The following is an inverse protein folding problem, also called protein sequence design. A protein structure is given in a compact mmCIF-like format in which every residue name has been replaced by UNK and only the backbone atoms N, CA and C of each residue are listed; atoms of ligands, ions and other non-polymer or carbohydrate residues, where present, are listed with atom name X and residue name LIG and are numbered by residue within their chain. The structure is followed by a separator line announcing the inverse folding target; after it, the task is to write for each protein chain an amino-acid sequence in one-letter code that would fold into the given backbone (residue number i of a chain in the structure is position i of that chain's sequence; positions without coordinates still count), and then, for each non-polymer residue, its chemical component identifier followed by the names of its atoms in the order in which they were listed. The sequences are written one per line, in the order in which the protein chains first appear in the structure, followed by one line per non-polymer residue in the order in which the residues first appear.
data_IF_665036325631
#
_entry.id   IF_665036325631
#
_cell.length_a   1.000
_cell.length_b   1.000
_cell.length_c   1.000
_cell.angle_alpha   90.00
_cell.angle_beta   90.00
_cell.angle_gamma   90.00
#
_symmetry.space_group_name_H-M   'P 1'
#
loop_
_entity.id
_entity.type
_entity.pdbx_description
1 polymer ?
#
# COMPACT_ATOMS: atom_id res chain seq x y z
N UNK A 1 2.69 -24.89 -14.38
CA UNK A 1 2.64 -25.06 -12.84
C UNK A 1 3.42 -24.73 -12.35
N UNK A 2 3.50 -23.67 -10.99
CA UNK A 2 4.29 -22.53 -10.39
C UNK A 2 4.80 -23.40 -9.61
N UNK A 3 5.94 -24.26 -9.15
CA UNK A 3 6.67 -25.01 -8.82
C UNK A 3 7.69 -24.39 -7.98
N UNK A 4 7.46 -23.51 -6.89
CA UNK A 4 8.05 -22.94 -6.02
C UNK A 4 7.94 -23.62 -4.89
N UNK A 5 9.10 -24.07 -4.20
CA UNK A 5 9.23 -25.00 -3.20
C UNK A 5 8.88 -23.94 -2.04
N UNK A 6 9.37 -22.53 -1.76
CA UNK A 6 8.74 -21.94 -0.57
C UNK A 6 7.22 -21.71 0.11
N UNK A 7 6.41 -22.31 -0.82
CA UNK A 7 5.06 -22.61 -0.37
C UNK A 7 4.57 -23.63 0.24
N UNK A 8 4.31 -23.73 1.78
CA UNK A 8 3.52 -24.54 2.23
C UNK A 8 2.30 -24.83 1.86
N UNK A 9 1.80 -26.55 1.93
CA UNK A 9 0.52 -26.52 1.48
C UNK A 9 -0.25 -26.51 2.92
N UNK A 10 -1.20 -25.42 3.46
CA UNK A 10 -1.74 -25.62 4.42
C UNK A 10 -3.29 -25.38 4.01
N UNK A 11 -3.94 -26.24 4.79
CA UNK A 11 -5.73 -25.38 4.55
C UNK A 11 -6.38 -24.65 3.70
N UNK A 12 -6.17 -23.19 5.11
CA UNK A 12 -6.23 -21.92 5.21
C UNK A 12 -5.16 -20.67 4.96
N UNK A 13 -4.01 -21.52 4.61
CA UNK A 13 -3.56 -20.34 4.83
C UNK A 13 -2.25 -20.94 3.72
N UNK A 14 -1.78 -19.82 3.06
CA UNK A 14 -0.72 -19.50 2.01
C UNK A 14 0.58 -18.86 2.53
N UNK A 15 1.74 -19.84 3.15
CA UNK A 15 2.76 -19.13 3.43
C UNK A 15 4.01 -19.15 2.88
N UNK A 16 4.92 -18.32 2.77
CA UNK A 16 6.41 -18.02 2.32
C UNK A 16 7.13 -17.54 3.41
N UNK A 17 8.29 -18.52 3.94
CA UNK A 17 8.96 -18.71 5.02
C UNK A 17 10.51 -18.26 4.34
N UNK A 18 10.33 -17.81 3.46
CA UNK A 18 11.45 -17.21 2.83
C UNK A 18 11.49 -16.59 1.56
N UNK A 19 11.83 -14.92 2.01
CA UNK A 19 11.98 -13.97 0.45
C UNK A 19 13.31 -14.17 -0.43
N UNK A 20 12.53 -14.40 -1.53
CA UNK A 20 13.32 -14.70 -2.72
C UNK A 20 12.75 -13.28 -3.88
N UNK A 21 13.91 -12.50 -3.99
CA UNK A 21 13.35 -11.52 -4.69
C UNK A 21 13.03 -11.41 -6.24
N UNK A 22 13.92 -12.85 -6.96
CA UNK A 22 13.82 -13.40 -8.02
C UNK A 22 12.15 -13.86 -8.67
N UNK A 23 11.59 -13.72 -7.51
CA UNK A 23 9.70 -14.46 -7.77
C UNK A 23 8.84 -13.28 -7.02
N UNK A 24 9.36 -11.97 -6.96
CA UNK A 24 8.75 -10.60 -6.23
C UNK A 24 7.34 -10.61 -6.46
N UNK A 25 7.71 -10.49 -8.36
CA UNK A 25 6.13 -9.92 -8.81
C UNK A 25 5.07 -11.13 -8.84
N UNK A 26 5.50 -12.31 -9.19
CA UNK A 26 4.88 -13.58 -8.72
C UNK A 26 4.21 -13.28 -7.50
N UNK A 27 4.77 -13.73 -6.01
CA UNK A 27 4.52 -13.33 -5.05
C UNK A 27 3.34 -12.82 -4.30
N UNK A 28 3.96 -11.02 -4.75
CA UNK A 28 3.11 -10.09 -4.77
C UNK A 28 1.37 -10.33 -5.78
N UNK A 29 1.81 -11.21 -6.02
CA UNK A 29 0.54 -11.47 -6.98
C UNK A 29 -0.74 -12.58 -6.20
N UNK A 30 0.07 -13.79 -5.36
CA UNK A 30 -0.64 -14.66 -4.73
C UNK A 30 -0.87 -14.42 -3.11
N UNK A 31 0.03 -13.27 -2.65
CA UNK A 31 -0.56 -12.46 -1.42
C UNK A 31 -1.35 -11.37 -1.48
N UNK A 32 -1.81 -10.84 -2.41
CA UNK A 32 -3.00 -10.07 -3.48
C UNK A 32 -4.54 -9.71 -2.12
N UNK A 33 -4.81 -8.91 -1.40
CA UNK A 33 -6.10 -9.02 -0.93
C UNK A 33 -6.84 -7.81 -1.60
N UNK A 34 -8.56 -8.14 -1.69
CA UNK A 34 -9.78 -7.67 -1.89
C UNK A 34 -10.76 -8.23 -1.70
N UNK A 35 -11.61 -7.03 -2.06
CA UNK A 35 -12.83 -7.03 -1.43
C UNK A 35 -14.27 -6.62 -2.57
N UNK A 36 -13.48 -6.50 -3.66
CA UNK A 36 -13.83 -6.38 -4.76
C UNK A 36 -14.68 -4.93 -4.81
N UNK A 37 -14.11 -4.08 -4.24
CA UNK A 37 -14.06 -2.30 -4.23
C UNK A 37 -12.96 -2.15 -4.47
N UNK A 38 -11.70 -2.53 -3.27
CA UNK A 38 -10.19 -1.94 -3.44
C UNK A 38 -9.33 -3.43 -3.71
N UNK A 39 -8.47 -3.57 -4.40
CA UNK A 39 -7.25 -4.68 -4.74
C UNK A 39 -6.20 -4.23 -4.69
N UNK A 40 -5.13 -4.74 -3.51
CA UNK A 40 -3.97 -4.43 -3.39
C UNK A 40 -3.46 -5.56 -3.03
N UNK A 41 -2.21 -5.52 -4.41
CA UNK A 41 -1.32 -6.65 -4.23
C UNK A 41 -0.08 -6.57 -3.20
N UNK A 42 0.03 -7.52 -2.62
CA UNK A 42 0.96 -7.79 -1.46
C UNK A 42 2.61 -7.55 -1.62
N UNK A 43 2.57 -6.36 -2.45
CA UNK A 43 3.88 -5.64 -1.83
C UNK A 43 4.41 -5.49 -0.50
N UNK A 44 5.94 -5.59 -0.42
CA UNK A 44 6.40 -5.14 0.92
C UNK A 44 5.59 -3.93 1.58
N UNK A 45 5.77 -3.66 3.15
CA UNK A 45 5.79 -2.32 3.46
C UNK A 45 6.49 -1.50 3.27
N UNK A 46 7.43 -1.42 3.04
CA UNK A 46 8.90 -0.66 2.90
C UNK A 46 8.35 0.01 1.22
N UNK A 47 7.69 -0.66 0.46
CA UNK A 47 7.69 -0.20 -0.75
C UNK A 47 8.69 -0.79 -2.04
N UNK A 48 9.88 -0.52 -1.78
CA UNK A 48 11.18 -1.01 -2.44
C UNK A 48 11.84 -1.96 -1.29
N UNK A 49 12.44 -3.64 -2.19
CA UNK A 49 12.09 -3.31 -3.47
C UNK A 49 10.64 -3.90 -4.17
N UNK A 50 9.95 -4.06 -5.38
CA UNK A 50 8.91 -4.66 -5.57
C UNK A 50 8.91 -4.79 -7.17
N UNK A 51 8.01 -5.56 -6.87
CA UNK A 51 8.50 -6.75 -8.46
C UNK A 51 7.33 -5.68 -9.67
N UNK A 52 5.84 -5.66 -9.18
CA UNK A 52 4.87 -4.94 -9.64
C UNK A 52 3.64 -4.20 -8.57
N UNK A 53 4.13 -2.83 -8.08
CA UNK A 53 3.39 -1.92 -6.98
C UNK A 53 1.78 -1.76 -7.64
N UNK A 54 0.53 -2.29 -6.77
CA UNK A 54 -0.55 -1.89 -7.09
C UNK A 54 -1.44 -2.03 -5.99
N UNK A 55 -2.14 -1.20 -6.27
CA UNK A 55 -3.27 -0.22 -5.83
C UNK A 55 -4.59 -0.11 -6.78
N UNK A 56 -5.63 -0.83 -6.27
CA UNK A 56 -6.45 -1.29 -7.89
C UNK A 56 -7.82 -0.59 -7.14
N UNK A 57 -8.59 0.46 -7.80
CA UNK A 57 -10.65 0.18 -7.21
C UNK A 57 -10.89 -0.14 -8.61
N UNK A 58 -12.01 -0.75 -8.31
CA UNK A 58 -12.74 -1.44 -8.73
C UNK A 58 -13.61 -0.44 -9.77
N UNK A 59 -13.84 -0.58 -11.29
CA UNK A 59 -14.25 0.50 -12.50
C UNK A 59 -13.31 1.87 -12.56
N UNK A 60 -11.93 1.71 -11.81
CA UNK A 60 -11.26 3.04 -11.80
C UNK A 60 -10.05 2.74 -13.48
N UNK A 61 -10.58 3.61 -14.04
CA UNK A 61 -9.29 3.43 -15.83
C UNK A 61 -9.15 4.09 -15.85
N UNK A 62 -8.41 4.50 -16.94
CA UNK A 62 -8.13 5.99 -17.75
C UNK A 62 -8.00 5.32 -19.04
N UNK A 63 -8.21 6.21 -20.03
CA UNK A 63 -8.37 6.03 -21.92
C UNK A 63 -6.83 6.02 -22.28
N UNK A 64 -6.60 5.32 -23.19
CA UNK A 64 -5.61 5.22 -23.76
C UNK A 64 -5.86 5.27 -25.45
N UNK A 65 -5.13 6.51 -26.36
CA UNK A 65 -5.48 5.92 -27.78
C UNK A 65 -5.27 5.19 -28.55
N UNK A 66 -5.90 4.28 -29.37
CA UNK A 66 -5.47 2.84 -30.15
C UNK A 66 -4.79 3.66 -31.23
N UNK A 67 -3.53 3.80 -31.85
CA UNK A 67 -3.41 4.26 -32.74
C UNK A 67 -3.11 3.15 -33.88
N UNK A 68 -4.09 2.88 -34.89
CA UNK A 68 -3.91 2.15 -36.48
C UNK A 68 -3.72 3.01 -37.49
N UNK A 69 -2.39 2.30 -38.43
CA UNK A 69 -1.94 2.24 -38.95
C UNK A 69 -3.15 2.76 -40.39
N UNK A 70 -3.88 2.18 -40.51
CA UNK A 70 -4.67 2.46 -41.41
C UNK A 70 -6.08 2.60 -40.69
N UNK A 71 -7.15 3.53 -40.11
CA UNK A 71 -8.26 3.56 -39.29
C UNK A 71 -9.60 2.85 -40.51
N UNK A 72 -10.24 1.63 -39.67
CA UNK A 72 -10.94 1.16 -40.01
C UNK A 72 -12.97 1.43 -39.20
N UNK A 73 -14.02 1.65 -40.32
CA UNK A 73 -15.09 1.95 -39.70
C UNK A 73 -15.24 0.56 -38.41
N UNK A 74 -15.69 0.87 -37.61
CA UNK A 74 -16.06 0.40 -35.96
C UNK A 74 -14.80 -0.30 -35.44
N UNK A 75 -13.68 0.35 -35.66
CA UNK A 75 -11.82 0.14 -34.48
C UNK A 75 -12.37 1.26 -33.57
N UNK A 76 -12.13 0.57 -32.54
CA UNK A 76 -12.64 1.58 -31.05
C UNK A 76 -11.23 2.58 -31.17
N UNK A 77 -11.41 3.69 -31.02
CA UNK A 77 -10.51 4.39 -30.74
C UNK A 77 -9.52 4.67 -29.59
N UNK A 78 -9.86 4.16 -28.76
CA UNK A 78 -9.43 4.08 -27.67
C UNK A 78 -9.63 3.19 -26.36
N UNK A 79 -8.50 2.60 -25.81
CA UNK A 79 -8.32 1.26 -25.16
C UNK A 79 -8.54 2.03 -23.70
N UNK A 80 -9.28 1.32 -22.94
CA UNK A 80 -9.19 1.63 -21.19
C UNK A 80 -8.84 0.42 -20.51
N UNK A 81 -7.78 1.05 -19.73
CA UNK A 81 -6.90 0.64 -18.89
C UNK A 81 -7.31 0.37 -17.33
N UNK A 82 -6.98 -0.20 -16.77
CA UNK A 82 -6.98 -0.30 -15.05
C UNK A 82 -5.94 0.45 -14.76
N UNK A 83 -6.10 1.44 -14.16
CA UNK A 83 -5.11 2.52 -13.75
C UNK A 83 -4.60 1.68 -12.16
N UNK A 84 -3.14 2.06 -11.69
CA UNK A 84 -2.45 1.99 -10.55
C UNK A 84 -2.82 3.20 -10.14
N UNK A 85 -3.98 3.48 -9.19
CA UNK A 85 -3.93 4.57 -8.11
C UNK A 85 -2.90 4.82 -6.80
N UNK A 86 -3.22 6.04 -6.05
CA UNK A 86 -2.88 6.30 -4.64
C UNK A 86 -2.64 4.80 -3.71
N UNK A 87 -0.86 4.62 -3.79
CA UNK A 87 -0.57 3.44 -3.26
C UNK A 87 -0.92 4.35 -1.60
N UNK A 88 -1.56 3.45 -0.85
CA UNK A 88 -1.54 3.71 0.56
C UNK A 88 -1.22 2.98 1.33
N UNK A 89 -0.40 1.86 1.12
CA UNK A 89 0.23 0.57 2.26
C UNK A 89 1.59 0.82 2.23
N UNK A 90 2.53 1.99 2.22
CA UNK A 90 3.65 2.44 2.36
C UNK A 90 3.90 2.52 3.76
N UNK A 91 4.32 2.16 4.36
CA UNK A 91 5.25 2.00 5.74
C UNK A 91 6.68 2.05 5.93
N UNK A 92 7.65 3.22 5.47
CA UNK A 92 8.58 3.10 5.31
C UNK A 92 9.62 3.24 7.02
N UNK A 93 10.65 2.56 7.13
CA UNK A 93 11.39 2.57 8.60
C UNK A 93 12.66 2.84 8.48
N UNK A 94 13.24 3.48 9.24
CA UNK A 94 14.44 3.72 9.11
C UNK A 94 15.23 3.52 10.86
N UNK A 95 15.94 3.07 11.03
CA UNK A 95 16.88 2.16 12.04
C UNK A 95 18.09 2.87 12.40
N UNK A 96 18.16 3.88 13.98
CA UNK A 96 19.36 4.85 13.61
C UNK A 96 20.01 5.44 12.40
N UNK A 97 19.32 6.28 11.71
CA UNK A 97 19.25 6.47 10.39
C UNK A 97 19.28 5.56 8.71
N UNK A 98 19.47 4.50 9.62
CA UNK A 98 19.69 3.68 8.16
C UNK A 98 18.09 3.00 7.97
N UNK A 99 18.07 3.15 6.40
CA UNK A 99 16.69 2.73 6.16
C UNK A 99 16.81 0.86 5.83
N UNK A 100 15.22 0.60 6.39
CA UNK A 100 14.83 -0.77 6.50
C UNK A 100 14.78 -1.48 4.76
N UNK A 101 15.21 -2.00 4.01
CA UNK A 101 15.49 -2.47 2.94
C UNK A 101 16.29 -4.05 2.84
N UNK A 102 15.31 -4.47 2.66
CA UNK A 102 15.92 -5.77 2.57
C UNK A 102 16.72 -6.26 2.04
N UNK A 103 17.02 -5.16 0.65
CA UNK A 103 18.43 -5.37 -0.02
C UNK A 103 19.88 -5.17 0.68
N UNK A 104 19.44 -3.95 1.90
CA UNK A 104 20.84 -3.91 2.81
C UNK A 104 20.80 -4.41 3.76
N UNK A 105 21.68 -4.43 4.25
CA UNK A 105 21.78 -5.61 5.61
C UNK A 105 21.33 -6.97 5.65
N UNK A 106 20.99 -7.29 6.73
CA UNK A 106 20.74 -8.52 6.80
C UNK A 106 19.46 -9.15 7.33
N UNK A 107 18.81 -9.81 6.51
CA UNK A 107 17.07 -10.55 6.73
C UNK A 107 17.46 -11.96 7.52
N UNK A 108 16.91 -11.65 8.86
CA UNK A 108 17.88 -13.06 9.31
C UNK A 108 16.23 -13.79 9.80
N UNK A 109 15.06 -13.55 9.42
CA UNK A 109 13.94 -14.43 9.34
C UNK A 109 13.19 -13.61 8.28
N UNK A 110 12.13 -14.03 7.55
CA UNK A 110 11.28 -13.59 6.99
C UNK A 110 9.77 -14.63 6.78
N UNK A 111 8.94 -14.19 7.07
CA UNK A 111 7.53 -14.82 6.52
C UNK A 111 6.16 -13.86 6.36
N UNK A 112 5.75 -14.49 5.48
CA UNK A 112 4.43 -14.09 4.85
C UNK A 112 3.27 -15.07 4.86
N UNK A 113 1.88 -14.72 5.52
CA UNK A 113 1.21 -15.88 5.56
C UNK A 113 -0.01 -14.93 4.97
N UNK A 114 -0.85 -15.40 4.37
CA UNK A 114 -2.16 -15.31 3.39
C UNK A 114 -2.85 -15.90 4.47
N UNK A 115 -3.94 -15.46 5.16
CA UNK A 115 -4.79 -16.27 6.32
C UNK A 115 -6.58 -16.18 5.20
N UNK A 116 -6.54 -17.10 4.79
CA UNK A 116 -7.73 -17.32 3.79
C UNK A 116 -8.82 -17.10 4.58
N UNK A 117 -8.79 -17.48 5.93
CA UNK A 117 -10.11 -17.42 6.79
C UNK A 117 -10.41 -16.33 7.33
N UNK A 118 -9.37 -14.98 7.93
CA UNK A 118 -9.29 -13.79 8.21
C UNK A 118 -9.27 -13.24 6.91
N UNK A 119 -9.01 -13.34 5.89
CA UNK A 119 -8.55 -12.44 5.27
C UNK A 119 -7.47 -11.00 5.57
N UNK A 120 -6.32 -12.01 5.77
CA UNK A 120 -5.78 -11.10 6.04
C UNK A 120 -4.15 -11.53 5.61
N UNK A 121 -3.44 -10.38 5.44
CA UNK A 121 -1.56 -10.79 5.48
C UNK A 121 -0.86 -10.70 6.33
N UNK A 122 0.31 -11.39 6.95
CA UNK A 122 0.30 -10.93 8.30
C UNK A 122 1.94 -11.06 7.31
N UNK A 123 3.09 -10.24 7.90
CA UNK A 123 4.50 -10.64 7.65
C UNK A 123 4.96 -10.27 9.03
N UNK A 124 6.18 -11.17 9.28
CA UNK A 124 7.22 -11.03 10.35
C UNK A 124 8.32 -10.90 9.61
N UNK A 125 9.31 -9.90 10.19
CA UNK A 125 10.79 -10.02 9.63
C UNK A 125 11.42 -9.97 10.93
N UNK A 126 12.76 -10.40 10.58
CA UNK A 126 14.01 -9.82 11.60
C UNK A 126 15.14 -9.69 10.30
N UNK A 127 15.52 -8.41 11.21
CA UNK A 127 16.35 -7.97 9.98
C UNK A 127 17.45 -7.08 11.28
N UNK A 128 18.97 -7.60 10.56
CA UNK A 128 19.90 -6.55 11.32
C UNK A 128 20.53 -5.29 10.31
N UNK A 129 20.55 -4.29 10.49
CA UNK A 129 20.85 -2.86 9.52
C UNK A 129 22.56 -3.11 9.51
N UNK A 130 22.88 -2.43 8.28
CA UNK A 130 24.42 -2.55 7.86
C UNK A 130 25.46 -2.12 9.16
N UNK A 131 25.02 -0.89 10.17
CA UNK A 131 25.29 -0.70 11.22
C UNK A 131 25.26 -1.49 12.35
N UNK A 132 24.75 -2.62 12.35
CA UNK A 132 24.49 -3.73 13.32
C UNK A 132 23.03 -4.04 13.98
N UNK A 133 22.32 -2.68 13.90
CA UNK A 133 21.40 -2.39 14.92
C UNK A 133 20.25 -3.74 14.45
N UNK A 134 19.51 -4.25 14.94
CA UNK A 134 18.42 -5.47 14.80
C UNK A 134 17.33 -5.17 15.45
N UNK A 135 16.65 -5.12 14.71
CA UNK A 135 14.65 -4.90 14.79
C UNK A 135 13.96 -6.05 14.00
N UNK A 136 12.60 -6.35 15.24
CA UNK A 136 11.81 -7.67 14.50
C UNK A 136 10.58 -6.19 13.90
N UNK A 137 9.90 -6.70 12.76
CA UNK A 137 9.32 -5.49 12.29
C UNK A 137 8.04 -6.71 12.18
N UNK A 138 6.54 -7.11 12.91
CA UNK A 138 5.45 -7.43 12.65
C UNK A 138 4.36 -6.13 11.85
N UNK A 139 3.67 -7.36 10.61
CA UNK A 139 2.89 -6.40 9.93
C UNK A 139 1.98 -7.13 9.65
N UNK A 140 0.46 -6.57 9.53
CA UNK A 140 -0.63 -6.91 9.24
C UNK A 140 -1.44 -6.58 8.66
N UNK A 141 -2.10 -6.62 7.05
CA UNK A 141 -2.87 -6.15 6.50
C UNK A 141 -4.45 -6.56 6.44
N UNK A 142 -4.81 -5.83 6.12
CA UNK A 142 -6.48 -6.36 5.55
C UNK A 142 -7.66 -6.00 4.96
N UNK A 143 -8.00 -6.05 3.98
CA UNK A 143 -9.52 -5.14 3.18
C UNK A 143 -10.53 -5.17 3.35
N UNK A 144 -11.27 -4.58 4.38
CA UNK A 144 -12.49 -4.78 5.10
C UNK A 144 -13.92 -5.62 4.00
N UNK A 145 -14.19 -6.54 4.32
CA UNK A 145 -15.28 -7.09 2.91
C UNK A 145 -16.67 -6.14 3.52
N UNK A 146 -16.70 -5.57 4.94
CA UNK A 146 -18.40 -5.15 5.15
C UNK A 146 -18.02 -3.36 5.23
N UNK A 147 -16.71 -3.06 5.27
CA UNK A 147 -16.44 -1.23 4.86
C UNK A 147 -15.50 -1.58 4.24
N UNK A 148 -16.13 -1.46 2.28
CA UNK A 148 -15.84 -1.80 1.16
C UNK A 148 -14.80 -0.75 0.97
N UNK A 149 -14.94 0.53 1.46
CA UNK A 149 -13.76 1.56 1.12
C UNK A 149 -12.94 1.88 2.24
N UNK A 150 -12.82 0.87 2.99
CA UNK A 150 -11.54 0.75 3.91
C UNK A 150 -10.69 -0.51 3.62
N UNK A 151 -9.10 -0.40 4.03
CA UNK A 151 -8.35 -1.17 4.21
C UNK A 151 -8.02 -0.69 5.99
N UNK A 152 -6.98 -1.55 6.23
CA UNK A 152 -5.96 -1.42 7.48
C UNK A 152 -4.71 -1.87 7.52
N UNK A 153 -3.77 -1.55 8.04
CA UNK A 153 -2.59 -1.83 8.59
C UNK A 153 -2.42 -1.83 9.76
N UNK A 154 -1.80 -2.98 10.79
CA UNK A 154 -1.63 -2.83 11.79
C UNK A 154 0.06 -3.18 11.67
N UNK A 155 1.38 -1.98 11.76
CA UNK A 155 2.52 -2.26 11.93
C UNK A 155 3.42 -1.69 13.12
N UNK A 156 3.92 -2.96 13.51
CA UNK A 156 4.80 -3.24 14.75
C UNK A 156 6.59 -3.05 14.74
N UNK A 157 7.01 -2.53 15.12
CA UNK A 157 8.60 -2.39 15.03
C UNK A 157 9.14 -2.42 16.42
N UNK A 158 10.23 -3.43 16.88
CA UNK A 158 10.85 -3.80 18.43
C UNK A 158 12.60 -3.45 17.91
N UNK A 159 13.20 -3.55 18.63
CA UNK A 159 14.36 -3.37 18.62
C UNK A 159 14.57 -4.61 19.62
N UNK A 160 15.58 -5.27 19.12
CA UNK A 160 16.38 -6.63 19.27
C UNK A 160 17.30 -6.33 19.82
N UNK A 161 17.88 -6.06 21.26
CA UNK A 161 18.95 -5.83 21.99
C UNK A 161 19.05 -4.43 22.60
N UNK A 162 19.64 -3.06 21.77
CA UNK A 162 19.95 -2.47 21.82
C UNK A 162 19.04 -1.34 21.82
N UNK A 163 19.18 -0.41 22.79
CA UNK A 163 18.21 1.21 22.27
C UNK A 163 18.30 1.10 21.39
N UNK A 164 17.26 2.18 20.41
CA UNK A 164 17.19 2.19 18.55
C UNK A 164 16.42 3.62 18.52
N UNK A 165 16.88 4.60 17.95
CA UNK A 165 16.38 5.34 17.29
C UNK A 165 15.54 5.04 16.11
N UNK A 166 14.16 5.05 16.18
CA UNK A 166 12.93 4.54 14.91
C UNK A 166 12.51 5.66 14.89
N UNK A 167 12.59 5.71 13.27
CA UNK A 167 11.70 6.80 12.70
C UNK A 167 10.83 5.91 11.11
N UNK A 168 9.14 6.32 11.33
CA UNK A 168 8.35 5.20 10.81
C UNK A 168 7.54 6.35 10.04
N UNK A 169 8.00 6.43 8.56
CA UNK A 169 6.90 7.38 7.42
C UNK A 169 5.65 6.54 6.99
N UNK A 170 4.70 6.76 7.28
CA UNK A 170 3.26 6.08 6.72
C UNK A 170 2.89 7.25 5.48
N UNK A 171 2.87 6.48 4.25
CA UNK A 171 2.69 7.33 3.13
C UNK A 171 1.47 6.67 2.47
N UNK A 172 0.98 8.32 1.28
CA UNK A 172 -0.40 7.88 0.39
C UNK A 172 0.91 8.34 -0.57
N UNK A 173 0.99 7.73 -1.61
CA UNK A 173 1.79 8.03 -3.13
C UNK A 173 1.31 7.52 -4.23
N UNK A 174 0.88 8.97 -4.80
CA UNK A 174 0.10 8.93 -6.32
C UNK A 174 1.01 8.80 -7.55
N UNK A 175 0.71 8.28 -8.63
CA UNK A 175 1.64 8.56 -9.38
C UNK A 175 3.15 7.77 -9.21
N UNK A 176 3.17 6.35 -8.63
CA UNK A 176 4.02 6.01 -8.57
C UNK A 176 4.69 5.20 -9.74
N UNK A 177 6.01 5.14 -9.58
CA UNK A 177 6.67 4.25 -11.25
C UNK A 177 6.60 3.28 -11.18
N UNK A 178 5.96 2.61 -12.41
CA UNK A 178 5.42 0.89 -12.84
C UNK A 178 6.89 0.66 -13.37
N UNK A 179 7.23 0.01 -13.72
CA UNK A 179 8.23 -1.30 -14.33
C UNK A 179 7.31 -1.02 -15.63
N UNK A 180 8.37 -0.61 -16.64
CA UNK A 180 8.41 -0.93 -17.95
C UNK A 180 6.99 -1.86 -18.60
N UNK A 181 6.37 -1.87 -19.28
CA UNK A 181 5.54 -2.98 -19.74
C UNK A 181 6.42 -3.91 -20.70
N UNK A 182 6.34 -4.82 -20.91
CA UNK A 182 7.28 -5.96 -22.54
C UNK A 182 6.72 -5.19 -23.45
N UNK A 183 7.74 -4.83 -24.21
CA UNK A 183 7.66 -4.43 -25.53
C UNK A 183 6.70 -5.61 -26.76
N UNK A 184 5.93 -4.48 -26.90
CA UNK A 184 4.62 -5.30 -28.15
C UNK A 184 4.29 -4.11 -28.97
N UNK A 185 4.70 -4.86 -30.52
CA UNK A 185 4.01 -4.40 -31.41
C UNK A 185 2.72 -4.13 -31.71
N UNK A 186 1.58 -4.70 -30.76
CA UNK A 186 0.38 -4.58 -30.77
C UNK A 186 0.00 -3.40 -30.16
N UNK A 187 -1.03 -2.90 -30.63
CA UNK A 187 -1.65 -1.28 -29.92
C UNK A 187 -2.27 -1.55 -28.76
N UNK A 188 -2.73 -3.13 -28.57
CA UNK A 188 -4.07 -3.26 -27.68
C UNK A 188 -2.94 -3.30 -26.82
N UNK A 189 -1.85 -3.82 -26.77
CA UNK A 189 -0.67 -4.69 -26.06
C UNK A 189 -0.31 -3.41 -24.36
N UNK A 190 -0.67 -4.12 -23.41
CA UNK A 190 -0.42 -3.42 -22.15
C UNK A 190 0.39 -2.14 -22.17
N UNK A 191 -0.12 -0.91 -22.21
CA UNK A 191 0.86 0.36 -21.76
C UNK A 191 0.91 0.95 -20.46
N UNK A 192 1.66 1.28 -19.49
CA UNK A 192 1.78 1.82 -18.29
C UNK A 192 1.45 3.58 -19.02
N UNK A 193 0.58 3.86 -18.20
CA UNK A 193 0.37 5.20 -18.34
C UNK A 193 1.41 5.74 -17.37
N UNK A 194 2.23 7.30 -17.64
CA UNK A 194 2.92 7.78 -17.24
C UNK A 194 2.18 8.57 -16.28
N UNK A 195 2.21 8.62 -14.94
CA UNK A 195 1.42 9.40 -13.97
C UNK A 195 0.01 10.07 -14.33
N UNK A 196 -0.88 9.04 -14.51
CA UNK A 196 -2.19 8.84 -14.91
C UNK A 196 -3.40 9.99 -14.43
N UNK A 197 -2.71 10.11 -12.94
CA UNK A 197 -3.97 11.60 -12.08
C UNK A 197 -3.18 12.37 -12.06
N UNK A 198 -3.97 13.83 -12.06
CA UNK A 198 -3.94 15.22 -11.70
C UNK A 198 -4.24 15.39 -10.70
N UNK A 199 -3.33 16.13 -9.54
CA UNK A 199 -3.99 16.21 -8.34
C UNK A 199 -5.20 17.44 -8.16
N UNK A 200 -6.37 17.43 -7.27
CA UNK A 200 -7.19 18.47 -7.48
C UNK A 200 -7.63 19.25 -6.10
N UNK A 201 -7.02 18.14 -4.70
CA UNK A 201 -6.79 18.62 -3.52
C UNK A 201 -5.94 17.65 -3.23
N UNK A 202 -5.00 17.99 -1.65
CA UNK A 202 -4.22 17.55 -1.02
C UNK A 202 -4.28 18.55 0.68
N UNK A 203 -4.59 17.81 1.23
CA UNK A 203 -4.45 18.25 2.87
C UNK A 203 -3.97 17.21 3.70
N UNK A 204 -3.51 17.89 4.56
CA UNK A 204 -3.19 17.10 5.71
C UNK A 204 -3.57 18.26 7.62
N UNK A 205 -4.11 17.24 8.67
CA UNK A 205 -4.40 17.84 9.75
C UNK A 205 -4.40 16.82 10.80
N UNK A 206 -3.68 16.53 11.92
CA UNK A 206 -3.03 15.99 12.89
C UNK A 206 -2.69 14.94 12.10
N UNK A 207 -3.27 14.05 12.17
CA UNK A 207 -2.31 12.47 12.06
C UNK A 207 -3.03 12.05 10.25
N UNK A 208 -4.08 12.87 9.87
CA UNK A 208 -4.72 12.42 8.78
C UNK A 208 -4.22 13.09 7.72
N UNK A 209 -4.13 12.62 6.54
CA UNK A 209 -3.51 12.79 4.81
C UNK A 209 -4.64 12.02 3.89
N UNK A 210 -4.86 13.30 3.13
CA UNK A 210 -5.76 12.92 2.12
C UNK A 210 -5.67 13.65 0.92
N UNK A 211 -5.73 12.92 -0.03
CA UNK A 211 -5.21 13.38 -1.79
C UNK A 211 -6.55 12.88 -2.40
N UNK A 212 -6.87 14.00 -3.06
CA UNK A 212 -8.11 13.72 -4.48
C UNK A 212 -7.68 14.41 -5.62
N UNK A 213 -7.31 13.70 -6.26
CA UNK A 213 -6.57 13.44 -8.18
C UNK A 213 -7.96 13.06 -9.19
N UNK A 214 -7.97 13.51 -10.22
CA UNK A 214 -8.94 13.52 -11.47
C UNK A 214 -7.97 12.55 -12.36
N UNK A 215 -8.44 11.32 -13.23
CA UNK A 215 -7.68 11.01 -14.12
C UNK A 215 -7.69 11.67 -15.34
N UNK A 216 -6.43 11.61 -16.04
CA UNK A 216 -6.31 12.83 -17.29
C UNK A 216 -7.19 12.71 -18.34
N UNK A 217 -7.35 11.20 -18.68
CA UNK A 217 -8.59 11.19 -19.81
C UNK A 217 -9.80 10.45 -19.72
N UNK A 218 -9.93 9.98 -18.58
CA UNK A 218 -11.77 10.02 -18.16
C UNK A 218 -12.04 10.32 -17.44
N UNK A 219 -11.48 11.34 -16.82
CA UNK A 219 -12.37 12.83 -16.02
C UNK A 219 -12.78 11.76 -14.67
N UNK A 220 -12.18 10.45 -14.47
CA UNK A 220 -12.74 10.00 -13.05
C UNK A 220 -12.23 10.77 -11.69
N UNK A 221 -12.59 10.83 -10.86
CA UNK A 221 -12.25 11.90 -9.69
C UNK A 221 -12.23 10.50 -8.66
N UNK A 222 -10.75 10.68 -7.83
CA UNK A 222 -10.55 9.33 -7.36
C UNK A 222 -9.98 10.30 -5.66
N UNK A 223 -10.05 9.49 -4.89
CA UNK A 223 -10.06 10.34 -3.57
C UNK A 223 -9.54 9.07 -2.85
N UNK A 224 -8.27 9.34 -2.04
CA UNK A 224 -7.38 8.32 -1.27
C UNK A 224 -7.34 9.32 0.50
N UNK A 225 -7.38 8.51 1.68
CA UNK A 225 -6.66 9.19 2.80
C UNK A 225 -6.82 7.90 3.74
N UNK A 226 -5.59 8.59 4.78
CA UNK A 226 -5.26 7.53 5.84
C UNK A 226 -5.65 8.60 6.85
N UNK A 227 -5.64 7.82 8.04
CA UNK A 227 -5.07 8.17 9.78
C UNK A 227 -4.47 7.07 10.33
N UNK A 228 -4.23 7.29 11.83
CA UNK A 228 -3.26 6.68 12.74
C UNK A 228 -3.80 6.46 14.15
N UNK A 229 -3.73 5.45 14.41
CA UNK A 229 -3.83 5.43 16.06
C UNK A 229 -1.91 4.99 16.10
N UNK A 230 -1.40 5.38 17.14
CA UNK A 230 -0.33 5.54 17.04
C UNK A 230 0.30 5.01 19.11
N UNK A 231 0.43 4.31 19.33
CA UNK A 231 1.10 3.80 19.97
C UNK A 231 2.75 3.50 20.17
N UNK A 232 3.42 3.91 21.54
CA UNK A 232 4.84 4.06 21.70
C UNK A 232 4.92 4.46 23.29
N UNK A 233 5.87 4.76 23.28
CA UNK A 233 6.68 5.27 25.27
C UNK A 233 6.75 6.89 24.43
N UNK A 234 6.34 7.46 25.70
CA UNK A 234 6.81 8.80 26.30
C UNK A 234 8.02 9.23 25.54
N UNK A 235 7.54 10.26 24.76
CA UNK A 235 8.80 10.90 23.60
C UNK A 235 8.33 10.21 22.61
N UNK A 236 7.13 9.64 22.45
CA UNK A 236 6.93 9.79 20.52
C UNK A 236 5.96 10.84 20.19
N UNK A 237 6.92 11.22 19.08
CA UNK A 237 6.17 12.34 18.52
C UNK A 237 5.68 11.78 16.99
N UNK A 238 4.45 12.63 16.46
CA UNK A 238 4.23 12.40 14.98
C UNK A 238 3.93 13.67 14.42
N UNK A 239 4.35 14.22 12.99
CA UNK A 239 4.00 14.84 12.58
C UNK A 239 3.27 14.48 11.10
N UNK A 240 2.58 15.68 10.22
CA UNK A 240 1.84 15.32 8.89
C UNK A 240 2.03 16.39 7.93
N UNK A 241 2.59 16.10 7.26
CA UNK A 241 2.43 16.64 5.97
C UNK A 241 1.72 16.46 4.65
N UNK A 242 1.78 17.09 3.60
CA UNK A 242 1.24 16.37 2.24
C UNK A 242 1.69 17.84 1.31
N UNK A 243 1.41 17.12 0.36
CA UNK A 243 1.75 17.40 -0.85
C UNK A 243 1.08 17.20 -2.77
N UNK A 244 0.93 17.62 -3.88
CA UNK A 244 -0.04 17.41 -4.55
C UNK A 244 -0.35 15.57 -4.99
N UNK A 245 0.89 14.91 -4.94
CA UNK A 245 1.05 13.15 -5.10
C UNK A 245 1.24 12.57 -3.97
N UNK A 246 1.72 13.24 -2.57
CA UNK A 246 2.18 12.20 -1.65
C UNK A 246 1.50 12.90 -0.25
N UNK A 247 1.05 12.18 0.78
CA UNK A 247 0.44 12.71 2.44
C UNK A 247 1.49 11.62 2.73
N UNK A 248 2.52 12.44 3.45
CA UNK A 248 3.36 11.31 4.68
C UNK A 248 2.59 11.91 6.17
N UNK A 249 2.76 10.37 7.25
CA UNK A 249 2.85 10.87 8.62
C UNK A 249 3.97 10.20 9.07
N UNK A 250 5.09 11.33 10.12
CA UNK A 250 6.29 10.91 10.58
C UNK A 250 6.05 10.56 11.80
N UNK A 251 6.57 9.27 12.20
CA UNK A 251 6.56 8.80 13.64
C UNK A 251 8.31 8.89 13.98
N UNK A 252 8.29 9.83 15.24
CA UNK A 252 9.90 9.45 15.93
C UNK A 252 9.84 9.16 17.21
N UNK A 253 10.72 8.51 17.93
CA UNK A 253 10.43 7.85 18.79
C UNK A 253 12.32 6.99 18.90
N UNK A 254 12.43 6.28 20.36
CA UNK A 254 13.40 5.73 20.83
C UNK A 254 12.65 4.63 21.70
N UNK A 255 13.19 3.52 20.97
CA UNK A 255 12.64 2.07 21.83
C UNK A 255 14.08 1.40 22.58
N UNK A 256 13.41 1.25 24.04
CA UNK A 256 14.54 0.41 24.59
C UNK A 256 14.05 -0.81 24.24
N UNK A 257 15.04 -1.91 24.48
CA UNK A 257 14.74 -3.18 24.92
C UNK A 257 13.60 -3.83 25.28
N UNK A 258 12.93 -4.30 24.67
CA UNK A 258 11.52 -4.73 25.14
C UNK A 258 9.88 -3.63 25.25
N UNK A 259 10.12 -2.41 24.82
CA UNK A 259 9.55 -1.57 23.98
C UNK A 259 9.00 -1.97 22.95
N UNK A 260 8.18 -1.53 22.24
CA UNK A 260 7.72 -1.36 21.13
C UNK A 260 7.16 -0.08 20.32
N UNK A 261 7.06 -0.07 19.15
CA UNK A 261 5.94 1.29 18.52
C UNK A 261 4.49 0.57 17.82
N UNK A 262 3.80 0.52 17.96
CA UNK A 262 2.31 0.25 17.23
C UNK A 262 1.87 0.94 16.48
N UNK A 263 1.86 1.17 14.96
CA UNK A 263 0.98 2.19 14.22
C UNK A 263 -0.27 0.98 13.47
N UNK A 264 -1.28 1.77 14.34
CA UNK A 264 -2.61 1.43 12.98
C UNK A 264 -2.64 2.32 12.32
N UNK A 265 -2.67 2.24 10.59
CA UNK A 265 -2.99 2.64 9.91
C UNK A 265 -4.39 2.59 9.05
N UNK A 266 -5.26 3.47 9.41
CA UNK A 266 -6.51 3.05 8.19
C UNK A 266 -6.83 4.13 6.75
N UNK A 267 -6.91 3.35 6.01
CA UNK A 267 -7.00 4.14 4.57
C UNK A 267 -8.46 3.80 4.10
N UNK A 268 -8.87 4.71 3.71
CA UNK A 268 -9.95 5.16 2.81
C UNK A 268 -10.00 5.49 1.51
N UNK A 269 -10.75 4.86 0.37
CA UNK A 269 -10.61 5.21 -1.03
C UNK A 269 -12.28 5.32 -1.84
N UNK A 270 -12.32 6.43 -2.36
CA UNK A 270 -13.40 6.56 -2.79
C UNK A 270 -13.35 6.87 -4.82
N UNK A 271 -14.13 7.14 -5.61
CA UNK A 271 -14.28 7.59 -7.15
C UNK A 271 -15.59 7.38 -7.36
N UNK A 272 -15.80 8.48 -8.32
CA UNK A 272 -16.60 8.90 -8.98
C UNK A 272 -16.06 9.44 -10.30
N UNK A 273 -17.28 9.41 -11.41
CA UNK A 273 -17.49 10.06 -12.64
C UNK A 273 -18.11 11.59 -12.19
N UNK A 274 -19.17 11.40 -11.01
CA UNK A 274 -20.54 12.34 -11.49
C UNK A 274 -20.38 13.23 -9.66
N UNK A 275 -19.70 12.79 -9.23
CA UNK A 275 -19.53 13.73 -7.28
C UNK A 275 -18.45 14.25 -7.87
N UNK A 276 -19.04 15.72 -7.38
CA UNK A 276 -17.97 16.63 -7.07
C UNK A 276 -17.03 16.77 -5.90
N UNK A 277 -15.84 16.93 -5.87
CA UNK A 277 -14.57 16.53 -5.86
C UNK A 277 -14.62 17.05 -4.19
N UNK A 278 -15.91 18.04 -3.58
CA UNK A 278 -16.33 18.34 -1.80
C UNK A 278 -16.64 17.00 -1.59
N UNK A 279 -17.81 16.21 -2.56
CA UNK A 279 -18.49 15.25 -2.38
C UNK A 279 -17.30 13.75 -1.87
N UNK A 280 -16.45 13.93 -3.18
CA UNK A 280 -15.46 12.25 -2.73
C UNK A 280 -14.90 12.96 -1.52
N UNK A 281 -14.34 13.95 -1.50
CA UNK A 281 -13.82 14.08 -0.07
C UNK A 281 -14.20 13.47 1.21
N UNK A 282 -15.49 14.49 1.40
CA UNK A 282 -16.15 14.05 2.50
C UNK A 282 -16.59 12.67 2.60
N UNK A 283 -16.93 12.17 1.68
CA UNK A 283 -16.73 10.38 1.85
C UNK A 283 -15.71 9.30 2.25
N UNK A 284 -14.77 9.89 1.65
CA UNK A 284 -13.15 9.22 2.15
C UNK A 284 -13.42 9.55 3.80
N UNK A 285 -13.15 10.69 3.95
CA UNK A 285 -12.90 11.19 5.75
C UNK A 285 -14.34 10.28 6.14
N UNK A 286 -15.36 10.42 5.97
CA UNK A 286 -16.45 9.65 6.78
C UNK A 286 -15.80 8.11 6.79
N UNK A 287 -16.36 7.64 5.80
CA UNK A 287 -15.28 6.01 5.87
C UNK A 287 -14.19 6.20 6.83
N UNK A 288 -13.38 7.02 7.00
CA UNK A 288 -12.11 6.74 7.48
C UNK A 288 -12.43 7.06 9.31
N UNK A 289 -13.27 8.23 9.40
CA UNK A 289 -13.68 8.41 10.81
C UNK A 289 -14.84 6.87 11.55
N UNK A 290 -15.06 6.02 10.47
CA UNK A 290 -16.08 5.18 10.70
C UNK A 290 -15.63 3.95 10.87
N UNK A 291 -14.16 3.54 10.54
CA UNK A 291 -13.13 2.99 10.38
C UNK A 291 -12.08 2.99 12.03
N UNK A 292 -11.59 4.40 11.91
CA UNK A 292 -11.14 4.26 13.25
C UNK A 292 -12.02 4.10 14.32
N UNK A 293 -13.10 4.78 14.48
CA UNK A 293 -14.33 4.09 15.32
C UNK A 293 -14.39 2.59 15.51
N UNK A 294 -14.38 1.76 14.82
CA UNK A 294 -14.51 0.48 14.51
C UNK A 294 -13.28 0.14 15.48
N UNK A 295 -11.98 0.39 15.05
CA UNK A 295 -10.66 0.09 15.74
C UNK A 295 -9.92 -0.99 14.96
N UNK A 296 -8.68 -1.62 15.09
CA UNK A 296 -7.82 -2.70 14.80
C UNK A 296 -9.19 -3.69 14.82
N UNK A 297 -9.11 -4.43 15.93
CA UNK A 297 -9.90 -5.15 16.50
C UNK A 297 -11.79 -5.52 16.12
N UNK A 298 -12.15 -4.10 15.55
CA UNK A 298 -13.77 -4.27 15.43
C UNK A 298 -13.18 -4.78 13.95
N UNK A 299 -12.24 -4.39 12.90
CA UNK A 299 -12.53 -4.43 11.90
C UNK A 299 -12.20 -5.76 11.11
N UNK A 300 -11.08 -6.22 12.24
CA UNK A 300 -10.88 -7.95 12.41
C UNK A 300 -11.94 -8.91 12.78
N UNK A 301 -12.93 -8.39 13.57
CA UNK A 301 -13.94 -9.29 13.81
C UNK A 301 -15.30 -9.39 13.03
N UNK A 302 -15.32 -8.16 11.90
CA UNK A 302 -16.48 -7.80 11.09
C UNK A 302 -15.92 -8.97 9.88
#
# INVERSE_FOLDING_TARGET
MIRHPAFAVEPWRIREDALDLDVLAQTESIFALANGHIGLRGNLDEGEPSGMPGTYLNSVYDLRPLAYVEPGYGYPESGQTVINVTNGKLIRLLVDDEPFDIRYGRLTGHERILDLRAGTLERRAEWTSPAGQMVRVTSVLLVSFTQRSVAAISYEVEPVGNATRIVVQSELIANEPLPAPPFTTDPRGTAAMEAPLLSEEFSCRDLRAKLVHRTKNSGLGVAAAMDHVIEGPPGTEADCESAPDTGRVTVTTRLAAGQRLRIVKFLAYGWSRHRSRQALSDQVLAALKAACKTGWDGLLAE
#
